data_IF_790750220335
#
_entry.id   IF_790750220335
#
_cell.length_a   1.000
_cell.length_b   1.000
_cell.length_c   1.000
_cell.angle_alpha   90.00
_cell.angle_beta   90.00
_cell.angle_gamma   90.00
#
_symmetry.space_group_name_H-M   'P 1'
#
loop_
_entity.id
_entity.type
_entity.pdbx_description
1 polymer ?
#
# COMPACT_ATOMS: atom_id res chain seq x y z
N UNK A 1 25.82 35.77 -28.60
CA UNK A 1 24.31 35.89 -28.59
C UNK A 1 23.84 34.24 -28.72
N UNK A 2 23.46 34.53 -27.37
CA UNK A 2 22.13 33.28 -26.74
C UNK A 2 21.93 32.14 -27.61
N UNK A 3 21.71 31.03 -26.77
CA UNK A 3 20.49 30.55 -26.04
C UNK A 3 21.05 29.53 -25.09
N UNK A 4 20.98 29.80 -24.07
CA UNK A 4 21.07 28.71 -22.67
C UNK A 4 19.21 27.85 -22.40
N UNK A 5 19.82 26.99 -22.21
CA UNK A 5 18.69 25.41 -22.14
C UNK A 5 17.57 26.07 -21.17
N UNK A 6 16.32 26.06 -21.42
CA UNK A 6 15.06 26.46 -20.41
C UNK A 6 15.22 24.90 -20.07
N UNK A 7 15.37 25.12 -18.46
CA UNK A 7 14.72 24.20 -17.53
C UNK A 7 13.40 23.93 -17.79
N UNK A 8 12.43 22.95 -18.22
CA UNK A 8 11.19 23.15 -17.81
C UNK A 8 10.79 22.73 -16.08
N UNK A 9 10.60 23.94 -15.71
CA UNK A 9 10.17 23.68 -14.26
C UNK A 9 8.79 23.23 -14.22
N UNK A 10 8.34 21.43 -13.88
CA UNK A 10 7.15 21.11 -13.62
C UNK A 10 6.67 21.61 -12.47
N UNK A 11 5.91 22.57 -12.37
CA UNK A 11 5.23 22.71 -11.41
C UNK A 11 4.11 21.78 -10.94
N UNK A 12 3.59 21.67 -9.17
CA UNK A 12 3.06 20.34 -9.12
C UNK A 12 1.39 21.10 -9.67
N UNK A 13 0.50 19.75 -9.59
CA UNK A 13 -0.50 19.66 -9.75
C UNK A 13 -1.53 20.87 -8.56
N UNK A 14 -1.95 21.92 -8.43
CA UNK A 14 -2.88 22.43 -7.93
C UNK A 14 -4.23 22.00 -7.95
N UNK A 15 -4.64 21.35 -6.64
CA UNK A 15 -6.23 21.08 -6.83
C UNK A 15 -6.68 22.17 -6.40
N UNK A 16 -8.25 22.76 -6.99
CA UNK A 16 -9.14 23.96 -7.05
C UNK A 16 -9.60 23.91 -5.12
N UNK A 17 -9.82 24.93 -4.47
CA UNK A 17 -10.73 24.75 -3.46
C UNK A 17 -11.96 24.43 -3.53
N UNK A 18 -12.89 23.42 -3.18
CA UNK A 18 -14.29 23.22 -3.25
C UNK A 18 -14.78 24.56 -2.56
N UNK A 19 -15.99 24.82 -3.17
CA UNK A 19 -16.50 25.78 -2.70
C UNK A 19 -17.70 25.63 -1.53
N UNK A 20 -17.72 26.54 -0.35
CA UNK A 20 -18.27 25.94 0.74
C UNK A 20 -19.63 25.96 0.35
N UNK A 21 -20.81 25.11 0.59
CA UNK A 21 -22.10 25.23 0.89
C UNK A 21 -22.05 25.60 2.72
N UNK A 22 -22.90 26.56 3.09
CA UNK A 22 -23.32 26.33 4.22
C UNK A 22 -24.35 25.50 4.78
N UNK A 23 -24.79 25.12 5.85
CA UNK A 23 -26.00 24.59 5.93
C UNK A 23 -27.60 24.71 5.91
N UNK A 24 -28.51 23.95 6.01
CA UNK A 24 -29.22 24.06 5.97
C UNK A 24 -29.90 23.25 7.07
N UNK A 25 -30.84 23.73 7.88
CA UNK A 25 -31.92 23.46 8.72
C UNK A 25 -32.97 22.42 8.39
N UNK A 26 -33.30 21.54 8.73
CA UNK A 26 -34.64 20.90 9.29
C UNK A 26 -34.88 19.94 10.27
N UNK A 27 -35.54 20.25 11.00
CA UNK A 27 -36.37 19.83 11.91
C UNK A 27 -36.98 18.43 12.17
N UNK A 28 -37.06 17.31 13.22
CA UNK A 28 -37.91 16.55 13.61
C UNK A 28 -38.08 15.54 12.58
N UNK A 29 -37.53 14.39 13.47
CA UNK A 29 -37.87 12.70 13.01
C UNK A 29 -37.07 11.86 14.10
N UNK A 30 -38.24 11.19 14.70
CA UNK A 30 -37.49 10.10 15.57
C UNK A 30 -37.95 9.23 15.09
N UNK A 31 -36.21 8.38 14.10
CA UNK A 31 -36.88 6.89 13.26
C UNK A 31 -35.83 5.83 14.14
N UNK A 32 -36.71 5.26 15.05
CA UNK A 32 -35.69 3.87 15.84
C UNK A 32 -35.11 3.24 14.94
N UNK A 33 -33.81 2.91 15.18
CA UNK A 33 -32.84 1.91 14.10
C UNK A 33 -33.25 0.69 15.00
N UNK A 34 -34.09 -0.11 14.29
CA UNK A 34 -34.17 -1.85 14.67
C UNK A 34 -32.21 -1.94 14.37
N UNK A 35 -31.91 -2.62 15.44
CA UNK A 35 -30.75 -3.24 15.60
C UNK A 35 -31.20 -4.66 14.51
N UNK A 36 -30.57 -4.72 12.99
CA UNK A 36 -30.72 -5.90 12.70
C UNK A 36 -28.53 -6.55 12.97
N UNK A 37 -29.25 -7.99 13.33
CA UNK A 37 -28.87 -8.86 14.16
C UNK A 37 -27.17 -9.32 13.42
N UNK A 38 -26.45 -8.89 14.20
CA UNK A 38 -24.53 -9.62 14.19
C UNK A 38 -24.75 -11.11 13.24
N UNK A 39 -24.15 -11.34 12.19
CA UNK A 39 -23.81 -12.00 11.20
C UNK A 39 -22.74 -13.04 12.28
N UNK A 40 -22.78 -14.47 12.43
CA UNK A 40 -21.84 -15.54 13.21
C UNK A 40 -20.42 -14.99 12.24
N UNK A 41 -19.49 -14.59 12.85
CA UNK A 41 -18.12 -14.84 12.08
C UNK A 41 -17.44 -16.77 11.48
N UNK A 42 -16.91 -16.56 10.30
CA UNK A 42 -16.77 -17.03 9.62
C UNK A 42 -15.79 -18.33 9.80
N UNK A 43 -16.14 -19.19 11.13
CA UNK A 43 -15.26 -20.22 11.56
C UNK A 43 -14.87 -21.07 10.08
N UNK A 44 -13.30 -20.68 10.40
CA UNK A 44 -12.55 -21.16 9.00
C UNK A 44 -13.02 -23.00 8.94
N UNK A 45 -13.27 -23.23 7.61
CA UNK A 45 -13.67 -24.43 7.10
C UNK A 45 -12.44 -25.39 6.67
N UNK A 46 -12.98 -26.54 7.60
CA UNK A 46 -11.73 -27.48 6.97
C UNK A 46 -12.35 -28.13 5.65
N UNK A 47 -11.19 -28.45 5.07
CA UNK A 47 -11.28 -28.75 3.66
C UNK A 47 -12.00 -29.67 3.22
N UNK A 48 -12.96 -29.68 1.88
CA UNK A 48 -13.39 -30.90 0.98
C UNK A 48 -13.62 -30.21 0.50
N UNK A 49 -12.96 -31.02 -0.83
CA UNK A 49 -11.88 -31.06 -2.06
C UNK A 49 -13.76 -30.84 -2.84
N UNK A 50 -14.94 -30.29 -2.90
CA UNK A 50 -15.88 -30.48 -3.44
C UNK A 50 -15.84 -29.63 -4.56
N UNK A 51 -16.71 -29.82 -5.60
CA UNK A 51 -16.92 -28.63 -6.57
C UNK A 51 -17.02 -26.72 -5.82
N UNK A 52 -16.63 -25.93 -5.59
CA UNK A 52 -16.39 -24.62 -5.04
C UNK A 52 -17.88 -24.29 -5.92
N UNK A 53 -19.29 -24.40 -5.27
CA UNK A 53 -20.45 -23.72 -5.33
C UNK A 53 -19.96 -22.28 -5.06
N UNK A 54 -20.80 -21.28 -5.83
CA UNK A 54 -20.30 -19.74 -5.52
C UNK A 54 -21.37 -19.93 -3.97
N UNK A 55 -20.67 -18.55 -3.74
CA UNK A 55 -21.81 -17.93 -2.35
C UNK A 55 -22.92 -17.66 -2.80
N UNK A 56 -23.77 -17.75 -1.55
CA UNK A 56 -25.50 -17.18 -2.15
C UNK A 56 -25.25 -15.77 -2.56
N UNK A 57 -24.58 -15.09 -2.40
CA UNK A 57 -24.84 -13.54 -2.99
C UNK A 57 -23.56 -13.13 -3.43
N UNK A 58 -23.11 -14.00 -4.50
CA UNK A 58 -22.11 -13.54 -5.29
C UNK A 58 -22.10 -12.53 -6.87
N UNK A 59 -23.51 -13.30 -7.22
CA UNK A 59 -23.85 -12.51 -8.99
C UNK A 59 -24.20 -10.79 -8.52
N UNK A 60 -24.90 -10.76 -7.12
CA UNK A 60 -25.21 -9.39 -6.44
C UNK A 60 -23.76 -8.81 -5.84
N UNK A 61 -22.77 -9.26 -5.28
CA UNK A 61 -22.07 -8.73 -5.05
C UNK A 61 -21.08 -8.23 -6.24
N UNK A 62 -21.05 -9.16 -7.29
CA UNK A 62 -20.15 -8.80 -8.50
C UNK A 62 -20.48 -7.81 -9.13
N UNK A 63 -21.61 -7.73 -9.56
CA UNK A 63 -22.42 -6.22 -10.15
C UNK A 63 -22.44 -5.03 -9.24
N UNK A 64 -22.34 -4.86 -7.74
CA UNK A 64 -21.90 -3.77 -7.15
C UNK A 64 -20.65 -3.26 -7.86
N UNK A 65 -19.37 -4.59 -7.62
CA UNK A 65 -17.93 -4.36 -7.70
C UNK A 65 -17.89 -3.41 -8.86
N UNK A 66 -18.56 -4.85 -9.59
CA UNK A 66 -18.17 -3.83 -11.79
C UNK A 66 -19.01 -2.57 -11.18
N UNK A 67 -19.57 -2.13 -11.31
CA UNK A 67 -20.49 -0.61 -10.86
C UNK A 67 -19.24 0.14 -10.28
N UNK A 68 -18.94 -0.06 -8.98
CA UNK A 68 -17.89 0.83 -7.98
C UNK A 68 -16.78 0.90 -9.11
N UNK A 69 -16.20 -0.68 -10.13
CA UNK A 69 -15.14 -0.04 -10.56
C UNK A 69 -15.18 0.90 -12.28
N UNK A 70 -16.45 0.81 -12.30
CA UNK A 70 -16.68 1.43 -13.50
C UNK A 70 -16.25 3.15 -13.34
N UNK A 71 -16.71 3.35 -11.80
CA UNK A 71 -16.86 4.74 -11.67
C UNK A 71 -15.67 5.43 -10.72
N UNK A 72 -14.52 5.09 -10.47
CA UNK A 72 -13.42 4.78 -9.70
C UNK A 72 -12.47 3.96 -9.63
N UNK A 73 -10.93 3.98 -10.10
CA UNK A 73 -10.24 3.52 -9.90
C UNK A 73 -9.99 2.99 -8.35
N UNK A 74 -9.30 1.65 -8.38
CA UNK A 74 -8.80 1.95 -6.22
C UNK A 74 -7.79 1.65 -6.73
N UNK A 75 -6.64 2.65 -5.60
CA UNK A 75 -5.73 3.57 -5.19
C UNK A 75 -5.06 1.92 -5.33
N UNK A 76 -4.91 0.06 -5.53
CA UNK A 76 -4.09 -0.68 -6.02
C UNK A 76 -3.82 -0.78 -7.04
N UNK A 77 -4.48 -0.02 -8.12
CA UNK A 77 -4.17 -0.26 -9.91
C UNK A 77 -3.12 0.52 -10.25
N UNK A 78 -2.80 1.72 -9.20
CA UNK A 78 -1.90 3.00 -9.26
C UNK A 78 -0.49 2.57 -7.94
N UNK A 79 -1.21 2.00 -7.29
CA UNK A 79 0.16 2.72 -5.59
C UNK A 79 0.28 0.55 -5.36
N UNK A 80 -0.26 -0.16 -6.57
CA UNK A 80 -0.22 -1.62 -6.17
C UNK A 80 1.48 -1.45 -5.49
N UNK A 81 1.76 -3.12 -4.79
CA UNK A 81 3.09 -3.56 -4.34
C UNK A 81 3.90 -4.03 -6.07
N UNK A 82 3.52 -4.29 -6.96
CA UNK A 82 4.23 -4.98 -7.87
C UNK A 82 4.68 -3.29 -8.64
N UNK A 83 3.91 -2.65 -8.60
CA UNK A 83 4.63 -0.82 -8.75
C UNK A 83 5.85 -0.26 -7.75
N UNK A 84 6.13 -0.46 -6.80
CA UNK A 84 6.53 -0.03 -5.83
C UNK A 84 7.80 -0.28 -5.75
N UNK A 85 8.31 -0.98 -6.85
CA UNK A 85 9.76 -1.53 -7.32
C UNK A 85 10.52 -0.86 -8.13
N UNK A 86 11.66 -0.18 -7.90
CA UNK A 86 13.31 0.32 -8.60
C UNK A 86 12.92 -0.57 -10.40
N UNK A 87 12.51 -0.59 -11.25
CA UNK A 87 12.46 -1.09 -12.56
C UNK A 87 14.04 -1.41 -13.17
N UNK A 88 14.97 0.08 -13.03
CA UNK A 88 15.75 0.07 -13.57
C UNK A 88 17.29 -1.02 -12.44
N UNK A 89 16.76 -1.15 -11.35
CA UNK A 89 17.25 -2.23 -10.28
C UNK A 89 17.38 -3.87 -10.87
N UNK A 90 18.78 -4.30 -10.50
CA UNK A 90 19.14 -5.86 -10.78
C UNK A 90 17.75 -6.27 -10.64
N UNK A 91 17.62 -7.91 -11.54
CA UNK A 91 16.41 -8.35 -11.44
C UNK A 91 16.35 -8.92 -9.75
N UNK A 92 17.58 -9.16 -9.04
CA UNK A 92 17.17 -9.83 -7.85
C UNK A 92 17.22 -8.53 -6.57
N UNK A 93 17.47 -7.52 -7.34
CA UNK A 93 17.22 -6.44 -6.11
C UNK A 93 15.69 -5.79 -5.77
N UNK A 94 15.59 -6.03 -7.51
CA UNK A 94 14.00 -5.74 -7.75
C UNK A 94 13.27 -7.20 -6.84
N UNK A 95 13.64 -7.80 -7.02
CA UNK A 95 12.36 -9.50 -6.26
C UNK A 95 12.69 -8.91 -4.88
N UNK A 96 13.64 -8.29 -4.48
CA UNK A 96 14.02 -7.91 -2.89
C UNK A 96 13.25 -6.97 -2.35
N UNK A 97 13.18 -5.87 -3.21
CA UNK A 97 12.27 -4.73 -2.96
C UNK A 97 10.51 -5.25 -3.51
N UNK A 98 10.56 -5.67 -3.96
CA UNK A 98 9.08 -6.41 -3.80
C UNK A 98 8.45 -7.37 -2.73
N UNK A 99 9.25 -8.00 -2.21
CA UNK A 99 9.23 -8.31 -0.90
C UNK A 99 9.27 -7.29 0.41
N UNK A 100 10.13 -6.60 0.24
CA UNK A 100 9.90 -5.77 1.40
C UNK A 100 8.70 -5.07 1.10
N UNK A 101 7.81 -4.30 0.03
CA UNK A 101 6.62 -3.69 -0.21
C UNK A 101 5.51 -4.67 -0.36
N UNK A 102 5.96 -5.78 0.15
CA UNK A 102 4.94 -6.96 0.39
C UNK A 102 4.99 -6.98 1.94
N UNK A 103 5.60 -7.34 2.40
CA UNK A 103 6.52 -7.13 4.15
C UNK A 103 5.20 -6.01 4.83
N UNK A 104 5.63 -4.55 3.29
CA UNK A 104 4.82 -3.99 4.51
C UNK A 104 3.42 -3.27 4.30
N UNK A 105 2.99 -4.20 3.27
CA UNK A 105 1.29 -3.71 2.88
C UNK A 105 0.23 -4.48 4.02
N UNK A 106 1.06 -5.28 4.60
CA UNK A 106 0.17 -5.88 5.39
C UNK A 106 -0.70 -4.90 6.53
N UNK A 107 -1.77 -4.49 6.62
CA UNK A 107 -2.69 -4.01 7.56
C UNK A 107 -2.25 -2.60 7.12
N UNK A 108 -2.06 -2.14 6.08
CA UNK A 108 -1.18 -0.88 6.00
C UNK A 108 -2.41 -0.43 4.43
N UNK A 109 -2.34 0.65 4.49
CA UNK A 109 -2.90 1.69 3.26
C UNK A 109 -2.00 1.98 2.13
N UNK A 110 -2.63 1.10 0.81
CA UNK A 110 -1.65 1.36 -0.11
C UNK A 110 -0.97 2.66 -0.31
N UNK A 111 -1.38 3.47 -0.17
CA UNK A 111 -0.96 4.99 -0.21
C UNK A 111 0.58 5.33 0.95
N UNK A 112 0.16 4.56 2.19
CA UNK A 112 1.12 4.40 2.82
C UNK A 112 2.70 3.77 2.83
N UNK A 113 1.84 2.50 2.12
CA UNK A 113 3.17 1.72 1.81
C UNK A 113 3.74 2.65 0.74
N UNK A 114 3.32 2.85 -0.26
CA UNK A 114 4.08 3.00 -1.46
C UNK A 114 5.48 4.83 -1.16
N UNK A 115 4.32 5.37 0.04
CA UNK A 115 5.53 6.59 0.71
C UNK A 115 6.39 6.03 1.21
N UNK A 116 6.55 5.03 1.84
CA UNK A 116 7.40 4.17 3.09
C UNK A 116 8.43 3.84 2.10
N UNK A 117 7.93 2.87 0.94
CA UNK A 117 9.50 2.33 -0.30
C UNK A 117 9.72 3.60 -0.75
N UNK A 118 8.96 4.47 -1.28
CA UNK A 118 9.74 5.81 -1.66
C UNK A 118 10.55 6.80 -1.26
N UNK A 119 10.70 6.54 0.54
CA UNK A 119 11.25 6.97 1.59
C UNK A 119 12.55 6.41 1.30
N UNK A 120 12.40 4.52 1.54
CA UNK A 120 13.55 3.76 1.41
C UNK A 120 14.49 4.10 0.25
N UNK A 121 13.60 4.15 -0.87
CA UNK A 121 14.26 4.33 -2.22
C UNK A 121 15.31 5.77 -2.29
N UNK A 122 14.72 6.56 -1.78
CA UNK A 122 15.57 7.65 -1.77
C UNK A 122 16.50 7.74 -0.70
N UNK A 123 15.96 6.97 0.70
CA UNK A 123 17.44 6.98 1.51
C UNK A 123 18.28 5.91 1.09
N UNK A 124 18.62 5.44 0.13
CA UNK A 124 19.45 4.33 -0.26
C UNK A 124 20.04 4.23 -2.13
N UNK A 125 19.11 5.41 -2.15
CA UNK A 125 19.71 6.23 -3.51
C UNK A 125 20.99 6.73 -3.86
N UNK A 126 21.89 7.06 -3.02
CA UNK A 126 23.30 7.49 -3.17
C UNK A 126 24.03 6.28 -2.64
N UNK A 127 23.66 5.26 -1.81
CA UNK A 127 24.29 4.01 -1.64
C UNK A 127 24.10 2.80 -2.12
N UNK A 128 23.83 2.53 -3.65
CA UNK A 128 23.35 1.24 -4.77
C UNK A 128 22.15 0.76 -4.59
N UNK A 129 21.22 1.51 -4.05
CA UNK A 129 19.79 0.93 -3.89
C UNK A 129 19.75 0.65 -2.54
N UNK A 130 18.36 -0.02 -2.70
CA UNK A 130 17.83 -0.64 -1.69
C UNK A 130 17.86 -2.24 -2.01
N UNK A 131 19.05 -2.39 -1.80
CA UNK A 131 19.34 -4.36 -1.31
C UNK A 131 19.47 -4.48 -0.18
N UNK A 132 19.65 -6.28 -0.12
CA UNK A 132 19.46 -6.58 1.01
C UNK A 132 20.72 -6.13 2.08
N UNK A 133 21.76 -6.45 1.17
CA UNK A 133 23.31 -5.93 2.03
C UNK A 133 22.51 -4.33 2.52
N UNK A 134 21.83 -3.78 1.96
CA UNK A 134 22.29 -2.30 2.54
C UNK A 134 20.99 -1.63 3.38
N UNK A 135 20.05 -2.99 3.33
CA UNK A 135 18.93 -3.17 4.24
C UNK A 135 19.12 -3.48 5.60
N UNK A 136 19.97 -4.81 5.79
CA UNK A 136 20.77 -5.78 7.02
C UNK A 136 21.93 -4.82 7.78
N UNK A 137 22.62 -3.76 7.13
CA UNK A 137 23.67 -2.77 7.53
C UNK A 137 22.78 -1.92 8.31
N UNK A 138 21.33 -1.76 8.36
CA UNK A 138 20.58 -0.36 8.33
C UNK A 138 20.15 -0.81 9.69
N UNK A 139 20.32 1.13 10.88
CA UNK A 139 20.18 0.74 11.89
C UNK A 139 18.54 0.32 12.07
N UNK A 140 17.83 0.12 12.90
CA UNK A 140 16.22 -0.33 13.34
C UNK A 140 15.69 1.35 13.58
N UNK A 141 16.18 2.17 14.67
CA UNK A 141 16.06 3.49 14.74
C UNK A 141 15.65 4.06 13.06
N UNK A 142 16.97 4.25 12.33
CA UNK A 142 16.70 4.90 11.17
C UNK A 142 15.92 4.33 10.06
N UNK A 143 15.01 2.98 9.80
CA UNK A 143 14.37 2.01 9.13
C UNK A 143 13.59 2.37 9.97
N UNK A 144 12.84 2.46 11.05
CA UNK A 144 11.09 2.31 11.61
C UNK A 144 11.14 4.43 11.33
N UNK A 145 12.33 4.84 11.56
CA UNK A 145 11.82 6.56 10.87
C UNK A 145 11.62 6.57 9.24
N UNK A 146 11.89 5.76 8.38
CA UNK A 146 11.65 6.06 7.04
C UNK A 146 10.37 5.15 6.74
N UNK A 147 9.91 4.44 7.40
CA UNK A 147 8.61 3.39 7.25
C UNK A 147 7.46 3.93 8.36
N UNK A 148 7.88 4.73 9.59
CA UNK A 148 6.86 5.39 10.80
C UNK A 148 4.86 5.25 10.01
N UNK A 149 4.82 5.32 8.80
CA UNK A 149 3.71 6.11 8.36
C UNK A 149 3.09 4.43 8.47
N UNK A 150 3.36 3.73 8.36
CA UNK A 150 2.88 1.82 8.07
C UNK A 150 2.44 1.02 9.72
N UNK A 151 1.50 0.50 9.09
CA UNK A 151 0.47 -0.13 10.87
C UNK A 151 1.76 -1.10 11.43
N UNK A 152 2.03 -1.09 12.25
CA UNK A 152 3.05 -1.98 13.19
C UNK A 152 4.70 -1.85 12.51
N UNK A 153 5.08 -0.90 12.83
CA UNK A 153 5.88 -0.28 11.92
C UNK A 153 7.56 -0.69 12.56
N UNK A 154 7.02 -0.99 14.33
CA UNK A 154 8.11 -1.35 14.96
C UNK A 154 8.41 -3.01 14.64
N UNK A 155 7.54 -3.82 14.39
CA UNK A 155 7.40 -5.34 14.37
C UNK A 155 8.10 -5.34 12.87
N UNK A 156 7.46 -4.72 11.85
CA UNK A 156 7.94 -4.58 10.94
C UNK A 156 9.64 -4.61 10.51
N UNK A 157 9.84 -3.24 11.16
CA UNK A 157 11.40 -2.71 11.38
C UNK A 157 12.34 -4.10 11.75
N UNK A 158 11.92 -4.70 12.43
CA UNK A 158 12.64 -5.32 13.09
C UNK A 158 12.59 -6.79 11.82
N UNK A 159 11.65 -7.46 11.76
CA UNK A 159 11.19 -8.30 10.85
C UNK A 159 12.05 -8.27 9.64
N UNK A 160 11.94 -7.16 8.85
CA UNK A 160 12.40 -6.44 7.85
C UNK A 160 14.29 -6.86 7.25
N UNK A 161 15.36 -6.34 8.79
CA UNK A 161 15.95 -6.79 8.99
C UNK A 161 16.50 -7.81 9.09
N UNK A 162 15.82 -8.72 9.60
CA UNK A 162 16.07 -9.79 10.51
C UNK A 162 15.68 -11.06 8.93
N UNK A 163 14.81 -10.37 8.33
CA UNK A 163 14.89 -11.43 6.49
C UNK A 163 15.85 -11.16 5.82
N UNK A 164 16.35 -9.61 5.52
CA UNK A 164 17.57 -9.14 5.12
C UNK A 164 18.97 -10.03 5.25
N UNK A 165 19.04 -9.99 6.63
CA UNK A 165 20.26 -11.40 7.31
C UNK A 165 19.86 -12.45 6.81
N UNK A 166 19.00 -12.70 7.06
CA UNK A 166 18.99 -14.19 6.26
C UNK A 166 18.45 -14.83 4.99
N UNK A 167 18.66 -13.81 4.17
CA UNK A 167 18.68 -13.73 2.67
C UNK A 167 20.25 -13.86 2.64
N UNK A 168 20.68 -12.78 2.89
CA UNK A 168 22.19 -12.57 2.93
C UNK A 168 23.02 -14.01 3.48
N UNK A 169 22.73 -14.68 4.30
CA UNK A 169 23.02 -15.52 5.16
C UNK A 169 22.82 -17.04 4.33
N UNK A 170 21.80 -17.09 3.40
CA UNK A 170 21.36 -18.22 3.10
C UNK A 170 21.52 -18.25 1.44
N UNK A 171 21.45 -17.48 0.55
CA UNK A 171 21.29 -17.38 -0.69
C UNK A 171 22.58 -15.90 -1.07
N UNK A 172 23.60 -16.61 -1.07
CA UNK A 172 24.78 -15.80 -1.48
C UNK A 172 25.61 -16.55 -3.10
#
# INVERSE_FOLDING_TARGET
MRRSPRLLSIAPPTVPPGEGSKPAETKGGKADCEASEEKPGRRGRTGKDGPLEKPRDFDEVWAIVTELRAIRDAPVDTMGCHMLTDFEAEPEDRRFQLLVAVMLSSQTKDQENAKAMHNLHAYFKGKGGLTRKNLAGMEEKELDGQIKGVGFHNTKTRNLIRVANLLEDRFH
#
